data_IF_302200513976
#
_entry.id   IF_302200513976
#
_cell.length_a   1.000
_cell.length_b   1.000
_cell.length_c   1.000
_cell.angle_alpha   90.00
_cell.angle_beta   90.00
_cell.angle_gamma   90.00
#
_symmetry.space_group_name_H-M   'P 1'
#
loop_
_entity.id
_entity.type
_entity.pdbx_description
1 polymer ?
#
# COMPACT_ATOMS: atom_id res chain seq x y z
N UNK A 1 -13.98 1.41 17.68
CA UNK A 1 -12.98 2.04 17.38
C UNK A 1 -11.81 2.32 16.06
N UNK A 2 -11.60 3.72 15.99
CA UNK A 2 -11.18 3.67 14.60
C UNK A 2 -9.16 3.80 14.43
N UNK A 3 -8.51 3.75 13.49
CA UNK A 3 -7.12 3.64 13.39
C UNK A 3 -6.84 4.87 12.42
N UNK A 4 -5.80 5.10 11.96
CA UNK A 4 -5.50 6.39 11.45
C UNK A 4 -4.11 6.00 10.81
N UNK A 5 -3.96 5.47 10.01
CA UNK A 5 -2.79 5.48 9.21
C UNK A 5 -2.29 6.91 9.05
N UNK A 6 -0.60 7.07 9.45
CA UNK A 6 0.20 8.34 9.17
C UNK A 6 1.37 7.80 8.77
N UNK A 7 1.86 8.60 7.72
CA UNK A 7 3.49 8.71 7.66
C UNK A 7 4.08 9.31 8.66
N UNK A 8 5.65 8.81 8.42
CA UNK A 8 6.63 9.54 9.38
C UNK A 8 6.92 11.04 9.05
N UNK A 9 6.20 11.48 7.87
CA UNK A 9 6.41 13.29 7.98
C UNK A 9 5.25 13.69 8.48
N UNK A 10 4.06 13.28 8.15
CA UNK A 10 2.58 13.76 8.92
C UNK A 10 2.16 12.92 10.40
N UNK A 11 2.37 12.37 11.35
CA UNK A 11 2.47 11.59 12.39
C UNK A 11 1.99 12.81 13.14
N UNK A 12 3.17 13.63 13.50
CA UNK A 12 3.32 14.61 14.68
C UNK A 12 2.61 15.47 14.38
N UNK A 13 2.18 15.83 13.44
CA UNK A 13 1.22 16.83 12.91
C UNK A 13 -0.08 16.50 12.71
N UNK A 14 -0.63 15.43 12.57
CA UNK A 14 -2.03 14.88 12.39
C UNK A 14 -2.24 14.47 13.65
N UNK A 15 -1.50 13.98 15.05
CA UNK A 15 -1.73 13.84 16.06
C UNK A 15 -1.71 15.44 17.05
N UNK A 16 -1.50 16.13 17.09
CA UNK A 16 -1.21 17.15 17.63
C UNK A 16 -2.62 18.04 16.99
N UNK A 17 -2.56 18.34 15.36
CA UNK A 17 -3.96 18.31 15.57
C UNK A 17 -5.13 17.71 15.59
N UNK A 18 -5.51 16.52 15.85
CA UNK A 18 -6.22 15.60 16.28
C UNK A 18 -6.85 16.16 18.16
N UNK A 19 -5.19 16.71 18.13
CA UNK A 19 -5.56 17.24 20.30
C UNK A 19 -5.87 18.26 20.44
N UNK A 20 -5.25 19.13 19.52
CA UNK A 20 -5.57 20.95 19.41
C UNK A 20 -7.30 20.56 18.87
N UNK A 21 -7.74 20.27 18.16
CA UNK A 21 -9.42 19.55 17.58
C UNK A 21 -10.05 18.87 18.54
N UNK A 22 -9.63 18.42 19.69
CA UNK A 22 -10.63 18.02 20.99
C UNK A 22 -10.88 16.66 19.99
N UNK A 23 -10.26 15.94 18.84
CA UNK A 23 -10.52 14.10 18.40
C UNK A 23 -12.44 14.76 17.51
N UNK A 24 -12.08 15.99 17.05
CA UNK A 24 -13.74 16.60 16.83
C UNK A 24 -15.07 15.94 17.47
N UNK A 25 -14.33 15.72 18.46
CA UNK A 25 -15.97 15.24 19.77
C UNK A 25 -15.97 13.65 19.68
N UNK A 26 -15.56 13.38 18.85
CA UNK A 26 -15.30 11.40 18.82
C UNK A 26 -14.50 10.71 20.21
N UNK A 27 -15.74 10.21 20.77
CA UNK A 27 -15.86 9.49 22.22
C UNK A 27 -14.99 8.04 21.91
N UNK A 28 -14.84 7.88 20.78
CA UNK A 28 -14.61 6.17 20.80
C UNK A 28 -12.83 5.85 20.79
N UNK A 29 -12.92 4.28 21.22
CA UNK A 29 -11.43 4.24 20.89
C UNK A 29 -10.30 4.85 19.57
N UNK A 30 -9.14 6.21 19.39
CA UNK A 30 -8.78 6.63 18.32
C UNK A 30 -7.54 6.07 18.43
N UNK A 31 -6.80 5.50 17.55
CA UNK A 31 -5.26 4.58 17.72
C UNK A 31 -4.96 5.44 16.15
N UNK A 32 -3.16 5.89 16.45
CA UNK A 32 -2.56 6.23 15.33
C UNK A 32 -1.50 5.36 14.90
N UNK A 33 -1.21 4.85 13.47
CA UNK A 33 -0.72 4.04 12.79
C UNK A 33 0.52 4.47 12.79
N UNK A 34 1.46 5.03 13.01
CA UNK A 34 2.66 5.25 11.67
C UNK A 34 3.34 4.55 11.05
N UNK A 35 3.01 4.37 9.60
CA UNK A 35 4.02 4.36 8.56
C UNK A 35 5.48 4.20 9.01
N UNK A 36 5.95 3.31 8.93
CA UNK A 36 7.38 3.35 8.96
C UNK A 36 7.77 3.05 7.33
N UNK A 37 8.70 4.01 7.28
CA UNK A 37 9.59 3.99 6.39
C UNK A 37 9.94 2.41 5.55
N UNK A 38 9.54 1.93 4.31
CA UNK A 38 11.08 0.99 3.66
C UNK A 38 11.82 2.23 3.40
N UNK A 39 13.01 1.71 3.78
CA UNK A 39 14.34 2.39 3.18
C UNK A 39 14.33 2.00 1.69
N UNK A 40 13.29 2.16 0.59
CA UNK A 40 13.96 1.95 -0.76
C UNK A 40 14.67 3.39 -1.19
N UNK A 41 15.66 3.72 -1.41
CA UNK A 41 16.60 4.33 -1.79
C UNK A 41 16.02 4.92 -2.64
N UNK A 42 15.03 6.68 -2.72
CA UNK A 42 14.70 7.30 -4.06
C UNK A 42 15.68 7.00 -5.10
N UNK A 43 17.33 6.85 -4.79
CA UNK A 43 17.74 6.66 -6.14
C UNK A 43 17.84 5.31 -6.13
N UNK A 44 17.72 4.70 -7.46
CA UNK A 44 17.97 3.33 -7.31
C UNK A 44 19.58 3.28 -7.84
N UNK A 45 20.22 2.77 -7.99
CA UNK A 45 21.43 1.62 -8.41
C UNK A 45 21.03 1.45 -9.58
N UNK A 46 22.47 1.78 -10.92
CA UNK A 46 22.37 1.77 -12.27
C UNK A 46 21.78 0.34 -12.39
N UNK A 47 22.08 -1.18 -11.66
CA UNK A 47 21.56 -2.27 -11.50
C UNK A 47 19.85 -2.29 -11.67
N UNK A 48 19.10 -1.28 -10.67
CA UNK A 48 17.65 -1.33 -10.54
C UNK A 48 17.21 -0.56 -11.47
N UNK A 49 17.72 0.84 -12.03
CA UNK A 49 17.16 1.02 -13.22
C UNK A 49 17.70 0.08 -14.14
N UNK A 50 18.46 -0.53 -14.60
CA UNK A 50 18.29 -1.43 -15.44
C UNK A 50 16.84 -2.83 -15.48
N UNK A 51 17.09 -3.09 -14.30
CA UNK A 51 15.78 -4.38 -13.97
C UNK A 51 14.64 -3.49 -14.27
N UNK A 52 14.31 -2.03 -14.00
CA UNK A 52 12.90 -1.77 -13.84
C UNK A 52 12.47 -1.24 -14.79
N UNK A 53 13.84 -0.68 -15.96
CA UNK A 53 12.98 -0.43 -17.10
C UNK A 53 13.11 -1.58 -18.06
N UNK A 54 13.69 -2.75 -17.90
CA UNK A 54 13.56 -3.95 -18.98
C UNK A 54 12.04 -4.67 -18.20
N UNK A 55 11.78 -4.95 -16.80
CA UNK A 55 10.43 -5.20 -16.69
C UNK A 55 9.33 -4.42 -16.82
N UNK A 56 9.26 -3.20 -17.19
CA UNK A 56 8.14 -2.47 -17.78
C UNK A 56 7.54 -2.36 -18.65
N UNK A 57 6.26 -2.35 -19.18
CA UNK A 57 5.78 -3.13 -20.20
C UNK A 57 6.08 -2.01 -20.88
N UNK A 58 6.32 -2.18 -22.18
CA UNK A 58 6.40 -1.30 -23.37
C UNK A 58 5.25 -0.71 -23.54
N UNK A 59 5.33 0.70 -23.35
CA UNK A 59 4.19 1.79 -23.30
C UNK A 59 4.68 2.40 -24.66
N UNK A 60 3.73 2.28 -25.73
CA UNK A 60 4.12 3.28 -26.42
C UNK A 60 3.86 4.74 -26.58
N UNK A 61 4.93 4.84 -26.14
CA UNK A 61 5.51 6.20 -25.83
C UNK A 61 5.68 7.01 -27.22
N UNK A 62 5.45 8.35 -27.39
CA UNK A 62 5.84 9.54 -28.98
C UNK A 62 6.93 9.50 -28.50
N UNK A 63 7.30 9.64 -30.49
CA UNK A 63 8.86 9.41 -30.19
C UNK A 63 9.74 10.43 -29.62
N UNK A 64 8.83 12.10 -28.74
CA UNK A 64 9.41 12.95 -28.03
C UNK A 64 9.25 12.42 -26.93
N UNK A 65 8.62 11.64 -25.85
CA UNK A 65 8.33 11.51 -24.93
C UNK A 65 9.23 10.08 -24.05
N UNK A 66 9.36 9.46 -25.82
CA UNK A 66 10.39 8.20 -25.83
C UNK A 66 12.07 8.84 -25.80
N UNK A 67 12.44 10.01 -26.15
CA UNK A 67 13.56 10.42 -26.33
C UNK A 67 14.04 11.40 -24.89
N UNK A 68 13.06 11.94 -23.96
CA UNK A 68 13.59 12.74 -23.08
C UNK A 68 13.33 11.15 -22.18
N UNK A 69 12.31 10.29 -22.37
CA UNK A 69 12.85 9.07 -21.42
C UNK A 69 13.97 8.66 -21.46
N UNK A 70 14.64 8.08 -22.42
CA UNK A 70 15.70 7.37 -22.92
C UNK A 70 16.75 8.80 -22.17
N UNK A 71 16.50 9.57 -22.61
CA UNK A 71 17.69 11.20 -21.70
C UNK A 71 18.02 11.21 -20.27
N UNK A 72 16.56 10.76 -19.86
CA UNK A 72 16.67 10.31 -18.58
C UNK A 72 17.34 9.75 -17.74
N UNK A 73 16.88 8.14 -18.76
CA UNK A 73 17.84 6.94 -18.04
C UNK A 73 19.16 6.82 -17.93
N UNK A 74 19.39 7.83 -19.55
CA UNK A 74 20.92 7.65 -19.55
C UNK A 74 21.57 7.96 -18.73
N UNK A 75 21.13 9.48 -18.29
CA UNK A 75 21.71 10.11 -17.52
C UNK A 75 21.88 9.71 -15.92
N UNK A 76 20.28 9.39 -15.31
CA UNK A 76 20.52 8.14 -14.23
C UNK A 76 21.40 7.56 -13.51
N UNK A 77 21.75 6.28 -14.94
CA UNK A 77 22.54 5.33 -15.17
C UNK A 77 23.76 6.14 -14.74
N UNK A 78 24.63 6.82 -15.68
CA UNK A 78 25.77 7.80 -15.54
C UNK A 78 26.08 8.25 -14.29
N UNK A 79 25.18 9.02 -13.45
CA UNK A 79 25.25 9.20 -12.65
C UNK A 79 25.12 8.40 -11.39
N UNK A 80 24.37 7.15 -11.78
CA UNK A 80 24.59 5.80 -10.21
C UNK A 80 25.76 5.48 -10.57
N UNK A 81 26.90 5.16 -11.71
CA UNK A 81 27.50 4.59 -12.36
C UNK A 81 28.87 5.55 -11.47
N UNK A 82 28.42 6.69 -11.24
CA UNK A 82 29.87 7.68 -11.09
C UNK A 82 29.57 7.87 -9.41
N UNK A 83 28.44 7.85 -8.87
CA UNK A 83 28.89 7.39 -7.71
C UNK A 83 29.18 6.20 -6.83
N UNK A 84 28.79 5.30 -7.80
CA UNK A 84 29.53 3.66 -7.23
C UNK A 84 28.34 2.80 -7.20
N UNK A 85 28.14 1.73 -7.65
CA UNK A 85 27.00 0.91 -7.27
C UNK A 85 27.48 0.09 -5.75
N UNK A 86 26.05 0.41 -5.11
CA UNK A 86 26.09 0.07 -3.74
C UNK A 86 27.05 0.98 -3.00
N UNK A 87 27.08 1.87 -3.10
CA UNK A 87 27.46 3.32 -1.93
C UNK A 87 26.60 3.26 -1.32
N UNK A 88 25.75 3.41 0.03
CA UNK A 88 25.27 4.25 0.99
C UNK A 88 24.71 5.67 0.68
N UNK A 89 24.11 6.07 0.14
CA UNK A 89 23.68 7.42 -0.22
C UNK A 89 23.66 8.32 0.64
N UNK A 90 25.23 8.95 1.16
CA UNK A 90 24.84 9.61 2.38
C UNK A 90 24.38 10.98 2.74
N UNK A 91 24.19 11.60 1.07
CA UNK A 91 24.18 13.20 1.12
C UNK A 91 22.61 13.69 1.32
N UNK A 92 22.25 12.79 1.03
CA UNK A 92 20.41 13.28 1.29
C UNK A 92 20.12 13.37 2.75
N UNK A 93 19.32 14.08 2.70
CA UNK A 93 18.63 14.09 4.02
C UNK A 93 17.71 13.02 4.57
N UNK A 94 17.87 12.29 5.50
CA UNK A 94 17.51 10.78 5.66
C UNK A 94 15.54 10.96 5.25
N UNK A 95 15.32 12.00 5.17
CA UNK A 95 13.41 12.25 4.83
C UNK A 95 13.56 12.18 3.01
N UNK A 96 14.63 12.49 2.52
CA UNK A 96 14.67 12.69 0.88
C UNK A 96 14.43 10.72 0.42
N UNK A 97 15.22 10.26 1.35
CA UNK A 97 15.55 8.59 0.85
C UNK A 97 14.45 7.58 1.30
N UNK A 98 13.52 7.71 1.75
CA UNK A 98 12.44 7.44 2.15
C UNK A 98 10.67 7.63 1.74
N UNK A 99 10.20 6.55 1.10
CA UNK A 99 9.18 6.46 0.92
C UNK A 99 7.97 5.91 1.43
N UNK A 100 7.18 6.86 1.28
CA UNK A 100 5.88 6.13 2.55
C UNK A 100 5.69 4.91 1.50
N UNK A 101 5.19 3.73 2.43
CA UNK A 101 4.78 2.50 1.53
C UNK A 101 3.22 2.95 1.37
N UNK A 102 2.74 1.95 0.59
CA UNK A 102 1.46 2.16 -0.48
C UNK A 102 0.27 1.31 0.50
N UNK A 103 -0.83 1.43 -0.14
CA UNK A 103 -1.75 1.11 0.82
C UNK A 103 -1.85 -0.43 1.36
N UNK A 104 -1.13 -1.10 0.55
CA UNK A 104 -0.75 -2.54 1.55
C UNK A 104 -0.34 -3.02 2.21
N UNK A 105 1.06 -1.73 2.87
CA UNK A 105 1.75 -1.75 3.96
C UNK A 105 1.11 -1.27 5.00
N UNK A 106 -0.76 -0.94 4.92
CA UNK A 106 -0.87 -0.46 6.08
C UNK A 106 -1.25 -1.67 7.20
N UNK A 107 -1.43 -2.79 6.60
CA UNK A 107 -1.92 -3.84 7.75
C UNK A 107 -0.55 -4.40 7.94
N UNK A 108 0.56 -4.46 7.58
CA UNK A 108 1.95 -5.02 7.83
C UNK A 108 2.15 -3.99 9.05
N UNK A 109 2.36 -2.29 8.69
CA UNK A 109 2.25 -1.54 9.60
C UNK A 109 1.95 -1.66 10.90
N UNK A 110 0.21 -1.99 11.19
CA UNK A 110 -0.20 -1.98 12.14
C UNK A 110 0.32 -3.21 13.25
N UNK A 111 0.57 -4.29 12.05
CA UNK A 111 1.05 -5.55 12.75
C UNK A 111 2.64 -4.96 13.60
N UNK A 112 3.67 -4.45 12.91
CA UNK A 112 5.21 -4.45 13.20
C UNK A 112 5.35 -3.43 14.43
N UNK A 113 3.94 -2.42 14.10
CA UNK A 113 3.93 -1.10 15.26
C UNK A 113 3.38 -1.65 16.29
N UNK A 114 2.66 -2.80 16.47
CA UNK A 114 1.68 -2.95 17.61
C UNK A 114 1.10 -2.28 17.72
N UNK A 115 -0.19 -1.73 16.77
CA UNK A 115 -1.24 -1.37 16.86
C UNK A 115 -2.36 -2.38 16.46
N UNK A 116 -2.04 -3.29 15.83
CA UNK A 116 -3.14 -4.04 16.02
C UNK A 116 -3.35 -4.79 17.11
N UNK A 117 -2.00 -5.54 18.10
CA UNK A 117 -2.02 -5.98 18.95
C UNK A 117 -2.67 -5.63 20.16
N UNK A 118 -2.72 -4.06 20.25
CA UNK A 118 -2.69 -3.16 21.48
C UNK A 118 -4.97 -3.39 21.23
N UNK A 119 -5.07 -3.02 19.85
CA UNK A 119 -6.89 -2.69 19.23
C UNK A 119 -7.36 -4.47 19.62
N UNK A 120 -6.47 -5.67 19.17
CA UNK A 120 -7.07 -6.71 19.62
C UNK A 120 -6.85 -7.04 21.29
N UNK A 121 -6.14 -6.78 21.76
CA UNK A 121 -6.23 -6.11 23.44
C UNK A 121 -7.60 -5.62 24.23
N UNK A 122 -8.02 -4.27 23.73
CA UNK A 122 -9.03 -4.14 23.76
C UNK A 122 -10.15 -4.15 23.25
N UNK A 123 -10.01 -4.84 22.25
CA UNK A 123 -11.54 -5.72 21.70
C UNK A 123 -10.90 -6.79 21.66
N UNK A 124 -11.03 -8.04 22.51
CA UNK A 124 -10.14 -9.35 22.10
C UNK A 124 -12.04 -9.97 21.14
N UNK A 125 -12.97 -9.66 20.57
CA UNK A 125 -14.25 -10.22 19.79
C UNK A 125 -13.81 -9.17 18.89
N UNK A 126 -13.19 -8.04 18.56
CA UNK A 126 -13.01 -7.70 17.21
C UNK A 126 -12.78 -9.30 15.65
N UNK A 127 -13.74 -9.31 14.68
CA UNK A 127 -13.43 -9.66 13.95
C UNK A 127 -12.88 -9.71 12.52
N UNK A 128 -13.38 -8.19 12.50
CA UNK A 128 -13.40 -7.88 10.87
C UNK A 128 -12.41 -5.83 10.76
N UNK A 129 -11.90 -5.73 10.05
CA UNK A 129 -11.74 -4.66 9.78
C UNK A 129 -12.48 -3.70 8.48
N UNK A 130 -12.45 -2.73 8.20
CA UNK A 130 -12.74 -2.19 7.19
C UNK A 130 -11.52 -1.02 7.06
N UNK A 131 -11.33 -1.13 5.56
CA UNK A 131 -9.76 -0.29 5.61
C UNK A 131 -10.28 0.27 4.21
N UNK A 132 -10.12 1.96 4.42
CA UNK A 132 -10.29 2.80 3.12
C UNK A 132 -9.72 3.80 3.23
N UNK A 133 -9.71 4.77 2.26
CA UNK A 133 -9.17 6.13 2.20
C UNK A 133 -9.48 6.57 2.88
N UNK A 134 -8.80 7.85 3.35
CA UNK A 134 -9.42 9.21 4.42
C UNK A 134 -10.13 10.07 3.25
N UNK A 135 -10.19 10.11 2.18
CA UNK A 135 -10.82 11.04 1.68
C UNK A 135 -12.10 10.40 0.71
N UNK A 136 -12.35 8.86 0.89
CA UNK A 136 -13.44 8.17 0.46
C UNK A 136 -14.45 8.21 1.32
N UNK A 137 -15.14 10.11 0.82
CA UNK A 137 -16.35 10.20 1.87
C UNK A 137 -18.18 9.50 1.88
N UNK A 138 -17.78 8.48 1.14
CA UNK A 138 -18.92 7.39 1.11
C UNK A 138 -18.78 5.94 1.92
N UNK A 139 -17.44 5.86 2.27
CA UNK A 139 -17.18 4.86 3.03
C UNK A 139 -17.44 5.04 4.18
N UNK A 140 -18.63 3.93 4.33
CA UNK A 140 -19.10 3.97 6.14
C UNK A 140 -19.87 2.27 6.18
N UNK A 141 -19.55 1.96 7.31
CA UNK A 141 -20.21 0.46 8.07
C UNK A 141 -21.62 0.25 7.68
N UNK A 142 -21.65 -0.07 6.23
CA UNK A 142 -22.94 -1.05 6.09
C UNK A 142 -23.12 -2.31 6.59
N UNK A 143 -24.61 -2.47 7.54
CA UNK A 143 -24.64 -3.31 8.22
C UNK A 143 -25.02 -4.99 7.04
N UNK A 144 -25.96 -4.57 6.25
CA UNK A 144 -25.96 -5.30 5.43
C UNK A 144 -24.72 -5.98 4.71
N UNK A 145 -24.19 -5.06 3.74
CA UNK A 145 -22.15 -5.33 3.47
C UNK A 145 -21.43 -5.87 4.45
N UNK A 146 -21.81 -6.09 5.68
CA UNK A 146 -21.19 -6.70 6.47
C UNK A 146 -21.46 -7.71 6.78
N UNK A 147 -22.94 -8.09 6.97
CA UNK A 147 -23.38 -9.21 7.23
C UNK A 147 -22.93 -10.52 5.56
N UNK A 148 -23.38 -9.67 4.29
CA UNK A 148 -22.48 -10.31 3.19
C UNK A 148 -20.86 -11.12 3.67
N UNK A 149 -20.21 -9.66 3.86
CA UNK A 149 -18.63 -10.49 3.97
C UNK A 149 -18.66 -11.54 4.99
N UNK A 150 -19.42 -11.23 5.66
CA UNK A 150 -19.41 -12.49 7.31
C UNK A 150 -19.91 -13.74 6.58
N UNK A 151 -20.96 -14.04 5.90
CA UNK A 151 -21.43 -15.05 5.43
C UNK A 151 -20.08 -15.54 4.29
N UNK A 152 -19.75 -14.54 3.22
CA UNK A 152 -19.01 -15.35 2.17
C UNK A 152 -17.72 -15.68 2.94
N UNK A 153 -17.27 -15.34 4.77
CA UNK A 153 -15.92 -15.77 5.40
C UNK A 153 -14.81 -15.31 3.96
N UNK A 154 -14.40 -14.96 3.43
CA UNK A 154 -13.21 -14.54 2.66
C UNK A 154 -12.43 -14.26 3.61
N UNK A 155 -10.80 -13.77 3.20
CA UNK A 155 -9.98 -13.41 4.27
C UNK A 155 -9.66 -11.95 3.67
N UNK A 156 -10.34 -11.88 2.68
CA UNK A 156 -10.36 -10.07 2.09
C UNK A 156 -11.40 -9.86 0.98
N UNK A 157 -11.77 -8.90 1.19
CA UNK A 157 -12.91 -8.92 0.26
C UNK A 157 -12.78 -7.48 -0.06
N UNK A 158 -13.15 -7.18 -1.66
CA UNK A 158 -12.76 -5.42 -2.23
C UNK A 158 -13.40 -5.14 -2.18
N UNK A 159 -14.07 -3.99 -2.26
CA UNK A 159 -15.32 -3.19 -2.64
C UNK A 159 -15.39 -2.38 -4.15
N UNK A 160 -16.10 -3.08 -5.44
CA UNK A 160 -15.37 -1.97 -6.53
C UNK A 160 -16.64 -1.36 -7.14
N UNK A 161 -16.99 -0.33 -7.69
CA UNK A 161 -17.31 0.79 -8.14
C UNK A 161 -17.92 0.30 -9.43
N UNK A 162 -18.64 0.62 -10.48
CA UNK A 162 -18.51 1.07 -11.62
C UNK A 162 -17.74 2.34 -12.14
N UNK A 163 -16.91 1.72 -13.09
CA UNK A 163 -15.81 2.58 -13.61
C UNK A 163 -16.63 3.91 -14.36
N UNK A 164 -16.02 5.18 -14.15
CA UNK A 164 -16.63 5.93 -15.05
C UNK A 164 -15.50 6.23 -15.71
N UNK A 165 -15.54 7.46 -16.82
CA UNK A 165 -14.71 7.82 -18.00
C UNK A 165 -13.35 8.42 -17.57
N UNK A 166 -13.68 9.03 -15.93
CA UNK A 166 -12.63 9.81 -15.33
C UNK A 166 -11.54 9.23 -14.46
N UNK A 167 -12.17 8.04 -14.34
CA UNK A 167 -11.43 7.08 -13.14
C UNK A 167 -10.44 6.67 -13.73
N UNK A 168 -9.14 7.32 -13.30
CA UNK A 168 -8.01 6.23 -12.82
C UNK A 168 -7.33 5.65 -12.38
N UNK A 169 -6.83 4.79 -12.56
CA UNK A 169 -6.11 3.58 -11.44
C UNK A 169 -6.71 2.08 -11.61
N UNK A 170 -6.60 1.40 -10.80
CA UNK A 170 -6.71 -0.05 -10.71
C UNK A 170 -8.15 -0.43 -10.72
N UNK A 171 -8.46 -1.64 -11.30
CA UNK A 171 -9.87 -2.24 -11.70
C UNK A 171 -9.51 -3.77 -11.56
N UNK A 172 -11.13 -4.05 -11.77
CA UNK A 172 -11.23 -5.85 -11.69
C UNK A 172 -10.81 -6.36 -12.96
N UNK A 173 -9.71 -7.10 -13.25
CA UNK A 173 -10.12 -7.83 -13.94
C UNK A 173 -10.01 -9.84 -14.42
N UNK A 174 -10.13 -10.60 -15.09
CA UNK A 174 -9.94 -11.77 -15.20
C UNK A 174 -8.44 -12.36 -15.79
N UNK A 175 -7.12 -12.34 -14.79
CA UNK A 175 -6.20 -12.93 -15.37
C UNK A 175 -6.18 -14.76 -15.06
N UNK A 176 -5.89 -15.06 -16.22
CA UNK A 176 -5.74 -16.92 -16.23
C UNK A 176 -6.37 -17.23 -15.16
N UNK A 177 -7.81 -17.32 -15.68
CA UNK A 177 -9.61 -17.59 -15.02
C UNK A 177 -9.45 -16.95 -13.59
N UNK A 178 -8.56 -16.14 -12.85
CA UNK A 178 -9.06 -15.95 -11.72
C UNK A 178 -9.24 -14.33 -12.05
N UNK A 179 -9.68 -13.53 -10.68
CA UNK A 179 -10.59 -12.25 -10.13
C UNK A 179 -9.27 -11.83 -9.79
N UNK A 180 -9.01 -10.67 -10.09
CA UNK A 180 -7.96 -9.73 -9.69
C UNK A 180 -7.83 -8.26 -10.17
N UNK A 181 -7.96 -7.65 -8.54
CA UNK A 181 -7.42 -6.67 -8.43
C UNK A 181 -6.51 -5.77 -9.26
N UNK A 182 -6.41 -5.43 -10.29
CA UNK A 182 -4.99 -4.44 -11.12
C UNK A 182 -5.06 -3.00 -11.09
N UNK A 183 -3.79 -2.70 -11.01
CA UNK A 183 -3.36 -1.18 -11.11
C UNK A 183 -3.03 -1.21 -12.80
N UNK A 184 -3.04 -0.22 -13.02
CA UNK A 184 -3.11 0.34 -14.63
C UNK A 184 -1.86 0.00 -15.26
N UNK A 185 -0.83 0.04 -14.45
CA UNK A 185 0.67 -0.47 -14.46
C UNK A 185 0.82 -1.62 -14.56
N UNK A 186 0.30 -2.44 -14.14
CA UNK A 186 0.78 -4.29 -13.98
C UNK A 186 -0.04 -4.66 -15.65
N UNK A 187 -0.89 -4.17 -16.53
CA UNK A 187 -1.69 -4.33 -17.07
C UNK A 187 -0.45 -4.07 -18.69
N UNK A 188 -0.56 -5.02 -19.59
CA UNK A 188 0.31 -5.24 -20.68
C UNK A 188 0.43 -3.76 -21.74
N UNK A 189 -1.01 -2.90 -21.33
CA UNK A 189 -0.78 -1.68 -22.17
C UNK A 189 -1.20 -0.63 -21.02
N UNK A 190 -1.22 0.62 -20.33
CA UNK A 190 -1.90 1.12 -19.46
C UNK A 190 -3.04 1.60 -19.84
N UNK A 191 -3.09 1.63 -21.31
CA UNK A 191 -4.87 2.12 -21.76
C UNK A 191 -5.84 0.86 -21.70
N UNK A 192 -5.66 -0.40 -21.35
CA UNK A 192 -5.94 -1.44 -20.85
C UNK A 192 -7.02 -1.28 -19.65
N UNK A 193 -6.30 0.13 -19.12
CA UNK A 193 -7.86 0.13 -17.76
C UNK A 193 -8.45 0.46 -18.32
N UNK A 194 -9.01 1.48 -18.71
CA UNK A 194 -10.45 1.80 -19.95
C UNK A 194 -11.10 0.85 -20.22
N UNK A 195 -10.56 -0.55 -20.54
CA UNK A 195 -11.28 -1.26 -21.39
C UNK A 195 -12.38 -2.38 -19.23
N UNK A 196 -12.06 -2.16 -18.54
CA UNK A 196 -12.24 -2.34 -17.18
C UNK A 196 -13.76 -2.03 -16.68
N UNK A 197 -14.73 -2.32 -16.60
CA UNK A 197 -15.73 -2.38 -16.26
C UNK A 197 -16.17 -1.51 -14.87
N UNK A 198 -15.08 -2.31 -13.85
CA UNK A 198 -15.36 -2.01 -12.29
C UNK A 198 -14.01 -1.14 -11.55
N UNK A 199 -14.10 -0.17 -10.89
CA UNK A 199 -13.14 0.71 -10.50
C UNK A 199 -12.68 0.19 -9.19
N UNK A 200 -11.37 0.03 -8.75
CA UNK A 200 -10.91 -0.21 -7.23
C UNK A 200 -11.27 1.11 -6.12
N UNK A 201 -12.34 0.50 -5.68
CA UNK A 201 -12.83 1.77 -4.68
C UNK A 201 -11.97 2.10 -3.33
N UNK A 202 -11.06 1.47 -3.35
CA UNK A 202 -9.78 1.27 -2.12
C UNK A 202 -10.72 1.05 -0.59
N UNK A 203 -11.81 0.75 -1.13
CA UNK A 203 -12.38 0.41 0.40
C UNK A 203 -12.37 -1.56 0.70
N UNK A 204 -11.87 -2.08 1.51
CA UNK A 204 -11.61 -2.91 1.95
C UNK A 204 -11.86 -3.73 2.92
N UNK A 205 -12.79 -5.48 3.54
CA UNK A 205 -12.76 -5.76 4.35
C UNK A 205 -12.05 -6.74 4.59
N UNK A 206 -11.75 -7.03 6.12
CA UNK A 206 -10.10 -8.28 6.21
C UNK A 206 -10.65 -8.71 7.31
N UNK A 207 -11.21 -10.13 7.22
CA UNK A 207 -11.20 -10.93 8.31
C UNK A 207 -9.53 -11.00 8.88
N UNK A 208 -9.18 -10.98 10.49
CA UNK A 208 -8.41 -10.56 11.30
C UNK A 208 -7.98 -12.12 11.32
N UNK A 209 -8.43 -12.57 12.30
CA UNK A 209 -7.55 -14.41 12.09
C UNK A 209 -7.53 -15.07 11.30
N UNK A 210 -7.96 -15.14 9.91
CA UNK A 210 -7.43 -15.45 8.44
C UNK A 210 -6.76 -14.68 7.76
N UNK A 211 -6.24 -13.35 7.74
CA UNK A 211 -4.98 -12.44 7.56
C UNK A 211 -4.55 -13.16 8.52
N UNK A 212 -4.18 -12.87 9.65
CA UNK A 212 -3.16 -13.56 10.24
C UNK A 212 -2.72 -15.03 9.92
N UNK A 213 -3.39 -15.61 9.34
CA UNK A 213 -2.91 -17.12 9.07
C UNK A 213 -2.11 -17.26 7.83
N UNK A 214 -2.55 -16.16 7.04
CA UNK A 214 -1.97 -15.42 5.96
C UNK A 214 -0.34 -15.26 6.09
N UNK A 215 -0.15 -14.48 7.52
CA UNK A 215 1.34 -13.98 7.62
C UNK A 215 1.63 -15.54 8.69
N UNK A 216 0.94 -16.53 8.58
CA UNK A 216 1.66 -17.81 9.52
C UNK A 216 1.74 -17.11 10.96
N UNK A 217 0.65 -16.33 11.47
CA UNK A 217 0.65 -15.61 12.57
C UNK A 217 -0.59 -16.21 13.68
N UNK A 218 -0.62 -16.09 14.59
CA UNK A 218 -2.13 -16.35 15.37
C UNK A 218 -2.17 -14.80 16.72
N UNK A 219 -3.11 -14.43 17.27
CA UNK A 219 -3.36 -13.17 17.77
C UNK A 219 -2.11 -13.53 19.15
N UNK A 220 -2.24 -14.92 19.43
CA UNK A 220 -1.24 -14.53 20.44
C UNK A 220 0.32 -14.61 19.90
N UNK A 221 0.69 -14.88 18.63
CA UNK A 221 2.04 -14.12 18.16
C UNK A 221 2.12 -12.96 18.04
N UNK A 222 1.33 -12.09 18.36
CA UNK A 222 1.35 -10.48 17.75
C UNK A 222 2.20 -9.62 19.12
N UNK A 223 2.09 -10.29 20.30
CA UNK A 223 3.45 -9.30 21.10
C UNK A 223 4.87 -9.69 21.12
N UNK A 224 5.30 -11.19 19.92
CA UNK A 224 6.21 -10.72 19.79
C UNK A 224 6.81 -10.09 18.32
N UNK A 225 7.16 -9.36 18.60
CA UNK A 225 7.96 -8.25 17.80
C UNK A 225 9.06 -8.65 16.91
N UNK A 226 9.41 -9.61 17.43
CA UNK A 226 10.30 -10.78 16.00
C UNK A 226 9.81 -11.56 15.35
N UNK A 227 8.97 -12.39 16.21
CA UNK A 227 8.70 -13.29 15.49
C UNK A 227 7.27 -12.52 14.00
N UNK A 228 6.23 -11.38 14.38
CA UNK A 228 5.56 -10.18 13.58
C UNK A 228 6.62 -10.09 12.68
N UNK A 229 7.88 -9.02 12.79
CA UNK A 229 8.89 -8.65 11.39
C UNK A 229 9.05 -9.75 10.98
N UNK A 230 9.82 -10.98 10.82
CA UNK A 230 10.11 -12.59 10.34
C UNK A 230 8.40 -12.55 9.51
N UNK A 231 7.26 -12.75 10.02
CA UNK A 231 6.49 -13.42 9.20
C UNK A 231 6.15 -12.37 7.94
N UNK A 232 6.10 -10.76 8.42
CA UNK A 232 5.99 -9.36 7.18
C UNK A 232 6.94 -9.77 5.88
N UNK A 233 8.24 -10.05 6.65
CA UNK A 233 9.84 -9.94 5.67
C UNK A 233 9.27 -11.36 4.66
N UNK A 234 8.86 -12.40 5.15
CA UNK A 234 8.44 -13.76 4.58
C UNK A 234 7.41 -13.25 3.54
N UNK A 235 6.43 -12.89 3.84
CA UNK A 235 5.20 -12.41 2.83
C UNK A 235 5.86 -11.46 1.88
N UNK A 236 6.75 -10.20 2.22
CA UNK A 236 7.06 -8.91 1.44
C UNK A 236 8.23 -9.76 0.04
N UNK A 237 8.82 -11.18 0.88
CA UNK A 237 9.72 -11.74 -0.13
C UNK A 237 8.90 -12.59 -1.13
N UNK A 238 7.60 -12.61 -1.05
CA UNK A 238 6.60 -13.58 -1.97
C UNK A 238 6.28 -12.57 -3.40
N UNK A 239 5.93 -11.44 -2.76
CA UNK A 239 5.15 -10.17 -3.12
C UNK A 239 6.29 -9.40 -5.00
N UNK A 240 5.39 -10.11 -5.99
CA UNK A 240 5.99 -8.97 -6.79
C UNK A 240 5.99 -7.76 -6.85
N UNK A 241 7.05 -7.17 -6.84
CA UNK A 241 7.16 -5.16 -6.78
C UNK A 241 7.29 -4.64 -8.22
N UNK A 242 6.36 -3.93 -8.39
CA UNK A 242 6.33 -2.86 -9.84
C UNK A 242 6.92 -1.71 -9.46
N UNK A 243 7.96 -0.69 -9.99
CA UNK A 243 8.47 0.42 -9.54
C UNK A 243 7.86 1.22 -11.01
N UNK A 244 7.33 2.29 -10.21
CA UNK A 244 6.92 3.01 -11.13
C UNK A 244 6.96 4.66 -10.95
N UNK A 245 7.12 5.09 -11.74
CA UNK A 245 7.84 6.57 -12.01
C UNK A 245 6.54 7.41 -12.15
N UNK A 246 6.96 8.85 -11.11
CA UNK A 246 5.40 9.31 -11.54
C UNK A 246 6.14 10.55 -11.03
N UNK A 247 5.57 11.41 -11.99
CA UNK A 247 5.82 12.77 -12.72
C UNK A 247 5.21 13.42 -11.39
#
# INVERSE_FOLDING_TARGET
PHVITTSYLTHAAIEGYLAAENRYGYAGPLHLSPGRNIGLRMIPMARDLRFAWEEMPQQLLDEQAQKVRDSLHAALIAWAQQIGEGSDYTDNLPDQCLHPVGHWYEVPNMLKNGVLARLLADQPNLQYLMVHNVDALGADVDPDVLGWVIEQGATFTAEVITRCLEDRGGGLACVDGRLRLLEGLAMPHEEDEFGLSYYNSNTSWLHIDRLLAVFGLARADLIDAEKVAQAVRAIAARMPTYVTLKD
#
